data_IF_036400278502
#
_entry.id   IF_036400278502
#
_cell.length_a   1.000
_cell.length_b   1.000
_cell.length_c   1.000
_cell.angle_alpha   90.00
_cell.angle_beta   90.00
_cell.angle_gamma   90.00
#
_symmetry.space_group_name_H-M   'P 1'
#
loop_
_entity.id
_entity.type
_entity.pdbx_description
1 polymer ?
#
# COMPACT_ATOMS: atom_id res chain seq x y z
N UNK A 1 24.65 0.52 -13.84
CA UNK A 1 23.56 -0.69 -14.70
C UNK A 1 22.58 0.22 -15.06
N UNK A 2 21.83 1.48 -14.72
CA UNK A 2 21.03 2.12 -15.52
C UNK A 2 21.56 3.41 -15.61
N UNK A 3 22.26 4.15 -15.87
CA UNK A 3 22.94 5.08 -16.28
C UNK A 3 23.01 6.38 -15.49
N UNK A 4 22.17 6.46 -14.48
CA UNK A 4 21.52 7.71 -13.60
C UNK A 4 22.60 8.08 -12.48
N UNK A 5 22.82 9.14 -12.35
CA UNK A 5 23.47 10.30 -11.15
C UNK A 5 23.42 9.50 -9.67
N UNK A 6 24.00 10.26 -9.18
CA UNK A 6 23.64 9.70 -7.45
C UNK A 6 22.51 10.42 -7.11
N UNK A 7 21.98 11.64 -7.50
CA UNK A 7 20.74 12.42 -7.36
C UNK A 7 19.24 12.42 -8.04
N UNK A 8 19.79 11.51 -9.41
CA UNK A 8 18.58 11.13 -10.53
C UNK A 8 17.45 10.59 -9.58
N UNK A 9 16.36 10.94 -9.54
CA UNK A 9 15.17 10.12 -9.49
C UNK A 9 15.14 9.26 -10.77
N UNK A 10 14.33 8.01 -10.66
CA UNK A 10 13.77 7.33 -11.70
C UNK A 10 12.28 7.96 -11.95
N UNK A 11 11.71 7.98 -13.19
CA UNK A 11 10.97 8.75 -14.02
C UNK A 11 9.69 8.21 -12.65
N UNK A 12 8.48 9.30 -11.98
CA UNK A 12 7.34 8.88 -11.56
C UNK A 12 6.28 9.50 -12.42
N UNK A 13 5.24 8.99 -11.76
CA UNK A 13 3.74 9.13 -12.07
C UNK A 13 2.48 8.72 -11.14
N UNK A 14 1.44 9.03 -11.26
CA UNK A 14 1.03 9.31 -9.97
C UNK A 14 -0.63 9.32 -10.92
N UNK A 15 -1.42 8.07 -10.26
CA UNK A 15 -2.91 8.48 -10.80
C UNK A 15 -4.00 8.07 -9.71
N UNK A 16 -4.91 8.88 -9.58
CA UNK A 16 -5.79 9.04 -8.32
C UNK A 16 -7.08 8.83 -9.01
N UNK A 17 -7.92 7.95 -8.40
CA UNK A 17 -9.57 7.69 -8.83
C UNK A 17 -9.35 6.37 -9.83
N UNK A 18 -8.20 5.60 -10.02
CA UNK A 18 -8.61 4.44 -11.08
C UNK A 18 -9.21 3.64 -11.12
N UNK A 19 -10.15 2.84 -9.56
CA UNK A 19 -10.89 2.43 -8.95
C UNK A 19 -12.29 3.44 -8.78
N UNK A 20 -13.06 3.71 -9.54
CA UNK A 20 -14.30 4.75 -9.14
C UNK A 20 -15.23 4.49 -8.15
N UNK A 21 -15.30 2.72 -8.03
CA UNK A 21 -15.95 2.53 -5.99
C UNK A 21 -15.70 2.46 -5.27
N UNK A 22 -14.31 2.15 -4.99
CA UNK A 22 -13.64 2.40 -3.73
C UNK A 22 -13.66 4.20 -3.64
N UNK A 23 -13.79 3.75 -2.10
CA UNK A 23 -13.94 5.23 -1.34
C UNK A 23 -12.42 6.08 -1.67
N UNK A 24 -11.45 5.64 -1.42
CA UNK A 24 -9.92 6.32 -2.64
C UNK A 24 -9.29 5.24 -3.37
N UNK A 25 -8.60 5.18 -4.34
CA UNK A 25 -7.58 4.66 -5.10
C UNK A 25 -6.48 5.42 -5.73
N UNK A 26 -5.07 4.73 -5.41
CA UNK A 26 -4.05 5.47 -6.21
C UNK A 26 -3.32 4.76 -7.27
N UNK A 27 -2.72 4.84 -8.19
CA UNK A 27 -1.34 4.36 -9.09
C UNK A 27 -0.42 4.99 -8.61
N UNK A 28 0.98 4.61 -7.80
CA UNK A 28 2.40 5.23 -7.67
C UNK A 28 2.79 4.41 -8.58
N UNK A 29 3.65 5.25 -9.40
CA UNK A 29 5.11 4.66 -10.28
C UNK A 29 6.34 5.21 -9.86
N UNK A 30 7.31 4.55 -9.89
CA UNK A 30 8.73 5.16 -9.71
C UNK A 30 9.70 3.68 -10.60
N UNK A 31 9.81 4.33 -11.59
CA UNK A 31 10.28 3.23 -12.55
C UNK A 31 9.48 2.36 -12.44
N UNK A 32 10.29 1.06 -12.46
CA UNK A 32 9.85 -0.53 -12.41
C UNK A 32 9.23 -0.81 -10.91
N UNK A 33 9.00 0.07 -10.03
CA UNK A 33 8.53 0.22 -8.78
C UNK A 33 6.77 0.66 -8.69
N UNK A 34 5.65 -0.05 -8.97
CA UNK A 34 4.58 0.34 -9.03
C UNK A 34 3.58 0.12 -7.73
N UNK A 35 2.95 0.49 -7.03
CA UNK A 35 1.80 0.30 -6.14
C UNK A 35 0.56 0.68 -6.37
N UNK A 36 -0.28 -0.13 -6.21
CA UNK A 36 -1.74 0.50 -6.22
C UNK A 36 -2.58 0.26 -4.39
N UNK A 37 -2.45 1.70 -4.20
CA UNK A 37 -3.08 2.15 -2.85
C UNK A 37 -4.40 1.69 -2.90
N UNK A 38 -5.55 1.15 -2.01
CA UNK A 38 -6.95 1.60 -2.19
C UNK A 38 -7.54 2.07 -0.47
N UNK A 39 -8.33 2.93 -0.43
CA UNK A 39 -8.65 3.63 1.00
C UNK A 39 -10.05 2.74 1.16
N UNK A 40 -10.56 2.54 2.22
CA UNK A 40 -11.91 2.18 2.90
C UNK A 40 -12.09 2.60 4.44
N UNK A 41 -13.11 3.80 4.23
CA UNK A 41 -13.46 4.34 5.36
C UNK A 41 -14.64 3.20 6.11
N UNK A 42 -14.87 3.26 6.91
CA UNK A 42 -15.98 2.31 7.54
C UNK A 42 -15.61 2.95 9.25
N UNK A 43 -17.08 2.93 9.68
CA UNK A 43 -17.50 3.17 11.28
C UNK A 43 -16.36 2.75 12.02
N UNK A 44 -16.31 3.78 13.20
CA UNK A 44 -15.44 3.74 14.08
C UNK A 44 -15.23 2.24 14.98
N UNK A 45 -16.38 2.18 14.93
CA UNK A 45 -16.59 0.24 15.50
C UNK A 45 -16.30 -0.91 15.04
N UNK A 46 -15.92 -0.96 13.20
CA UNK A 46 -14.67 -1.39 12.70
C UNK A 46 -13.24 -1.31 12.83
N UNK A 47 -12.99 -1.11 14.33
CA UNK A 47 -11.76 -0.52 14.51
C UNK A 47 -10.97 -1.50 14.88
N UNK A 48 -9.85 -2.18 14.44
CA UNK A 48 -9.33 -3.40 15.10
C UNK A 48 -8.95 -3.33 16.10
N UNK A 49 -9.50 -4.28 16.88
CA UNK A 49 -9.59 -4.67 18.31
C UNK A 49 -8.08 -5.54 18.53
N UNK A 50 -7.12 -5.20 19.70
CA UNK A 50 -5.69 -5.53 20.18
C UNK A 50 -6.24 -6.18 20.96
N UNK A 51 -6.20 -7.65 21.44
CA UNK A 51 -5.48 -7.92 22.79
C UNK A 51 -4.21 -7.79 23.30
N UNK A 52 -4.32 -6.73 24.04
CA UNK A 52 -2.80 -6.26 24.49
C UNK A 52 -2.83 -6.35 25.95
N UNK A 53 -2.38 -7.81 26.12
CA UNK A 53 -2.36 -8.59 27.72
C UNK A 53 -0.98 -7.77 28.12
N UNK A 54 -0.30 -7.48 27.26
CA UNK A 54 0.97 -6.42 28.11
C UNK A 54 0.94 -5.13 28.54
N UNK A 55 -0.40 -4.80 28.11
CA UNK A 55 -0.79 -3.39 28.44
C UNK A 55 -0.26 -2.47 26.75
N UNK A 56 -1.28 -1.22 26.70
CA UNK A 56 -0.84 -0.79 25.56
C UNK A 56 -2.49 -0.48 24.99
N UNK A 57 -2.98 0.26 23.62
CA UNK A 57 -3.86 0.24 22.92
C UNK A 57 -4.73 -0.75 22.80
N UNK A 58 -6.06 -0.58 22.68
CA UNK A 58 -6.63 -1.81 22.91
C UNK A 58 -7.28 -2.11 21.71
N UNK A 59 -7.31 -1.07 21.01
CA UNK A 59 -7.70 -0.94 19.28
C UNK A 59 -7.17 0.46 18.33
N UNK A 60 -6.91 -0.27 17.31
CA UNK A 60 -6.34 0.66 16.45
C UNK A 60 -7.62 1.35 14.81
N UNK A 61 -6.89 2.12 14.82
CA UNK A 61 -7.98 2.95 13.68
C UNK A 61 -7.78 2.98 12.38
N UNK A 62 -6.59 3.26 12.52
CA UNK A 62 -5.43 3.30 11.21
C UNK A 62 -4.95 1.69 10.67
N UNK A 63 -5.77 1.26 9.63
CA UNK A 63 -4.83 -0.09 9.27
C UNK A 63 -4.61 0.07 7.88
N UNK A 64 -3.29 -0.99 7.63
CA UNK A 64 -2.47 -0.28 6.65
C UNK A 64 -2.21 -2.36 6.07
N UNK A 65 -2.71 -2.75 4.98
CA UNK A 65 -2.19 -4.38 4.54
C UNK A 65 -1.31 -3.77 3.60
N UNK A 66 -0.17 -4.26 3.55
CA UNK A 66 0.88 -4.47 2.61
C UNK A 66 0.92 -5.82 2.03
N UNK A 67 0.34 -5.68 0.53
CA UNK A 67 0.60 -7.37 -0.27
C UNK A 67 1.78 -7.21 -1.47
N UNK A 68 3.06 -8.20 -1.15
CA UNK A 68 3.93 -8.45 -2.15
C UNK A 68 3.70 -9.57 -2.93
N UNK A 69 2.34 -9.51 -3.89
CA UNK A 69 2.45 -10.75 -4.40
C UNK A 69 3.85 -11.38 -5.57
N UNK A 70 3.88 -12.82 -5.29
CA UNK A 70 5.21 -12.88 -6.15
C UNK A 70 5.39 -12.47 -7.73
N UNK A 71 4.35 -12.40 -8.24
CA UNK A 71 4.59 -11.65 -9.80
C UNK A 71 5.15 -10.20 -10.08
N UNK A 72 5.00 -9.79 -8.63
CA UNK A 72 5.47 -8.52 -8.83
C UNK A 72 6.91 -8.13 -9.14
N UNK A 73 7.74 -9.16 -8.90
CA UNK A 73 9.08 -9.66 -9.18
C UNK A 73 9.17 -10.43 -10.37
N UNK A 74 8.11 -11.32 -10.89
CA UNK A 74 8.30 -12.16 -12.02
C UNK A 74 8.57 -13.81 -11.61
N UNK A 75 8.24 -13.94 -10.16
CA UNK A 75 8.55 -14.87 -9.69
C UNK A 75 7.39 -15.44 -9.18
N UNK A 76 6.99 -16.68 -9.21
CA UNK A 76 5.93 -17.89 -8.96
C UNK A 76 6.22 -18.12 -7.55
N UNK A 77 5.07 -18.36 -6.37
CA UNK A 77 4.86 -18.60 -5.36
C UNK A 77 3.53 -18.60 -4.41
N UNK A 78 3.45 -18.85 -3.37
CA UNK A 78 2.29 -18.62 -2.48
C UNK A 78 2.32 -17.09 -1.77
N UNK A 79 1.41 -16.54 -2.09
CA UNK A 79 0.72 -14.99 -1.21
C UNK A 79 0.28 -15.64 0.09
#
# INVERSE_FOLDING_TARGET
VDGRGYSDLRPITCEVGVLPRAHGSAIFQRGETQALALTTLAPIEEAQMIDAYGGGEQSKRFILHYNFPPFSVGETGRT
#
